data_IF_440645435332
#
_entry.id   IF_440645435332
#
_cell.length_a   1.000
_cell.length_b   1.000
_cell.length_c   1.000
_cell.angle_alpha   90.00
_cell.angle_beta   90.00
_cell.angle_gamma   90.00
#
_symmetry.space_group_name_H-M   'P 1'
#
loop_
_entity.id
_entity.type
_entity.pdbx_description
1 polymer ?
#
# COMPACT_ATOMS: atom_id res chain seq x y z
N UNK A 1 4.33 -2.79 -2.35
CA UNK A 1 3.94 -3.13 -0.47
C UNK A 1 4.29 -1.29 -0.29
N UNK A 2 3.55 -0.73 0.47
CA UNK A 2 4.20 0.55 0.78
C UNK A 2 3.74 0.80 2.36
N UNK A 3 4.06 2.02 2.81
CA UNK A 3 4.25 2.33 4.32
C UNK A 3 3.81 3.66 4.85
N UNK A 4 2.76 3.89 5.32
CA UNK A 4 3.04 5.07 6.12
C UNK A 4 2.91 5.41 7.35
N UNK A 5 2.92 6.43 7.83
CA UNK A 5 3.59 6.61 9.35
C UNK A 5 2.56 7.62 9.39
N UNK A 6 1.58 7.74 10.63
CA UNK A 6 0.60 8.40 11.55
C UNK A 6 -0.73 9.44 9.71
N UNK A 7 -0.51 8.44 9.05
CA UNK A 7 -1.38 8.82 7.50
C UNK A 7 -2.53 7.70 7.34
N UNK A 8 -2.99 7.29 6.47
CA UNK A 8 -3.50 6.65 6.23
C UNK A 8 -3.47 5.35 4.84
N UNK A 9 -3.78 4.12 5.37
CA UNK A 9 -3.60 2.80 4.38
C UNK A 9 -3.91 3.19 2.85
N UNK A 10 -5.01 4.06 2.33
CA UNK A 10 -5.48 4.32 1.25
C UNK A 10 -4.34 5.06 0.93
N UNK A 11 -3.86 6.10 1.31
CA UNK A 11 -3.03 6.89 1.11
C UNK A 11 -1.65 5.94 0.50
N UNK A 12 -1.21 5.40 1.11
CA UNK A 12 -0.11 4.29 0.57
C UNK A 12 -0.74 3.37 -0.60
N UNK A 13 -1.72 2.81 -0.55
CA UNK A 13 -2.61 2.13 -1.95
C UNK A 13 -2.56 3.16 -3.05
N UNK A 14 -3.20 4.54 -2.86
CA UNK A 14 -2.77 5.42 -3.88
C UNK A 14 -1.73 5.92 -4.16
N UNK A 15 -0.70 5.49 -3.67
CA UNK A 15 0.81 6.08 -3.97
C UNK A 15 1.58 4.89 -4.56
N UNK A 16 1.08 3.50 -4.61
CA UNK A 16 1.29 2.10 -5.18
C UNK A 16 0.66 2.55 -6.74
N UNK A 17 -0.60 2.97 -6.56
CA UNK A 17 -1.06 3.21 -8.37
C UNK A 17 -0.62 4.37 -8.98
N UNK A 18 -0.45 5.58 -8.26
CA UNK A 18 0.34 6.54 -8.77
C UNK A 18 1.60 6.15 -9.24
N UNK A 19 2.66 5.87 -8.82
CA UNK A 19 3.65 5.18 -9.25
C UNK A 19 3.90 4.58 -10.26
N UNK A 20 2.30 3.83 -10.55
CA UNK A 20 2.67 2.68 -11.46
C UNK A 20 3.25 1.48 -11.52
N UNK A 21 3.55 1.32 -10.20
CA UNK A 21 4.42 -0.14 -10.10
C UNK A 21 4.18 -1.26 -10.65
N UNK A 22 2.35 -1.35 -10.65
CA UNK A 22 1.83 -2.35 -11.48
C UNK A 22 1.77 -2.69 -12.92
N UNK A 23 2.10 -1.14 -13.31
CA UNK A 23 2.31 -0.94 -15.06
C UNK A 23 3.46 -2.03 -15.76
N UNK A 24 4.49 -1.80 -15.14
CA UNK A 24 5.34 -3.01 -16.14
C UNK A 24 4.91 -4.35 -15.62
N UNK A 25 3.56 -4.69 -14.75
CA UNK A 25 3.59 -6.38 -14.48
C UNK A 25 2.28 -6.32 -15.15
N UNK A 26 1.52 -5.37 -16.06
CA UNK A 26 0.40 -5.42 -16.42
C UNK A 26 0.62 -7.01 -17.59
N UNK A 27 1.80 -7.42 -18.31
CA UNK A 27 1.52 -8.27 -18.99
C UNK A 27 2.11 -9.24 -18.14
N UNK A 28 2.34 -9.48 -16.91
CA UNK A 28 2.67 -10.68 -15.94
C UNK A 28 1.48 -11.23 -15.85
N UNK A 29 2.06 -12.87 -15.67
CA UNK A 29 0.78 -14.17 -15.53
C UNK A 29 0.24 -13.81 -13.83
N UNK A 30 1.20 -13.07 -13.05
CA UNK A 30 1.35 -13.35 -11.61
C UNK A 30 -0.07 -12.25 -10.95
N UNK A 31 -0.64 -12.48 -10.09
CA UNK A 31 -1.46 -11.97 -9.36
C UNK A 31 -0.42 -10.51 -8.84
N UNK A 32 -0.75 -9.60 -9.12
CA UNK A 32 -0.51 -8.43 -8.87
C UNK A 32 -0.81 -7.98 -7.53
N UNK A 33 -0.54 -7.95 -6.01
CA UNK A 33 -0.84 -7.81 -4.61
C UNK A 33 -0.43 -5.95 -4.30
N UNK A 34 -1.16 -5.87 -4.00
CA UNK A 34 -0.93 -3.61 -3.75
C UNK A 34 -1.26 -3.84 -2.14
N UNK A 35 -0.28 -3.77 -1.00
CA UNK A 35 -0.40 -3.68 -0.06
C UNK A 35 0.14 -2.17 0.72
N UNK A 36 -0.95 -1.74 1.07
CA UNK A 36 -1.13 -0.11 1.84
C UNK A 36 -1.04 -0.64 3.09
N UNK A 37 0.28 -0.34 3.92
CA UNK A 37 -0.06 -0.20 5.63
C UNK A 37 0.08 0.98 5.98
N UNK A 38 -0.47 1.25 7.26
CA UNK A 38 -0.75 2.60 8.31
C UNK A 38 0.09 2.22 9.63
N UNK A 39 0.53 2.54 9.89
CA UNK A 39 1.20 2.92 11.51
C UNK A 39 1.44 3.70 12.23
N UNK A 40 -0.07 4.15 13.25
CA UNK A 40 -0.17 4.91 13.94
C UNK A 40 0.98 5.02 15.11
N UNK A 41 1.36 6.50 15.29
CA UNK A 41 2.24 6.57 16.65
C UNK A 41 1.62 6.43 17.80
N UNK A 42 -0.01 6.76 18.18
CA UNK A 42 -0.50 6.30 19.15
C UNK A 42 -0.48 5.00 20.15
N UNK A 43 -0.74 3.55 18.89
CA UNK A 43 -0.54 2.73 18.93
C UNK A 43 0.61 1.96 18.97
N UNK A 44 1.66 2.82 18.77
CA UNK A 44 2.96 2.16 18.32
C UNK A 44 2.98 0.86 17.91
N UNK A 45 1.85 0.74 16.24
CA UNK A 45 1.26 -0.30 15.84
C UNK A 45 0.94 -0.30 14.41
N UNK A 46 0.87 -1.31 13.54
CA UNK A 46 -0.34 -1.80 12.64
C UNK A 46 -1.99 -1.00 12.83
N UNK A 47 -2.10 0.49 12.73
CA UNK A 47 -3.07 1.21 12.91
C UNK A 47 -4.45 0.49 12.01
N UNK A 48 -4.14 0.11 10.71
CA UNK A 48 -4.91 -0.25 8.88
C UNK A 48 -3.98 -0.72 8.30
N UNK A 49 -4.21 -1.64 7.82
CA UNK A 49 -4.37 -2.16 6.59
C UNK A 49 -5.16 -2.56 5.13
N UNK A 50 -4.93 -2.34 3.94
CA UNK A 50 -5.83 -3.04 2.77
C UNK A 50 -4.86 -3.31 1.87
N UNK A 51 -5.66 -4.45 1.35
CA UNK A 51 -4.86 -5.42 0.30
C UNK A 51 -5.56 -5.12 -0.51
N UNK A 52 -5.46 -4.92 -1.70
CA UNK A 52 -6.03 -5.04 -3.45
C UNK A 52 -5.37 -5.86 -4.25
#
# INVERSE_FOLDING_TARGET
MEFKFDGSAEEALKQIEEKGYAAPFANDSRQLIKAGVNFSSKTRNIDSWIVD
#
